data_IF_977112640731
#
_entry.id   IF_977112640731
#
_cell.length_a   1.000
_cell.length_b   1.000
_cell.length_c   1.000
_cell.angle_alpha   90.00
_cell.angle_beta   90.00
_cell.angle_gamma   90.00
#
_symmetry.space_group_name_H-M   'P 1'
#
loop_
_entity.id
_entity.type
_entity.pdbx_description
1 polymer ?
#
# COMPACT_ATOMS: atom_id res chain seq x y z
N UNK A 1 11.83 16.87 6.08
CA UNK A 1 12.12 15.71 6.80
C UNK A 1 12.09 14.27 6.46
N UNK A 2 12.73 12.99 6.17
CA UNK A 2 12.20 12.33 5.74
C UNK A 2 11.98 10.83 6.68
N UNK A 3 10.49 10.17 6.56
CA UNK A 3 10.46 8.95 7.53
C UNK A 3 11.03 7.64 6.42
N UNK A 4 11.27 6.99 7.10
CA UNK A 4 11.22 5.68 6.69
C UNK A 4 10.95 4.53 7.28
N UNK A 5 9.85 3.80 6.78
CA UNK A 5 9.29 2.66 7.45
C UNK A 5 9.78 1.53 6.77
N UNK A 6 10.32 0.46 7.68
CA UNK A 6 10.36 -1.04 6.95
C UNK A 6 10.39 -2.17 7.69
N UNK A 7 9.64 -3.15 6.90
CA UNK A 7 9.76 -4.46 7.33
C UNK A 7 9.21 -5.72 6.81
N UNK A 8 10.14 -6.21 6.69
CA UNK A 8 10.48 -7.39 5.72
C UNK A 8 10.33 -7.08 4.24
N UNK A 9 9.16 -7.45 3.86
CA UNK A 9 9.04 -7.08 2.26
C UNK A 9 8.92 -5.82 1.33
N UNK A 10 8.47 -5.31 2.94
CA UNK A 10 7.68 -3.74 2.32
C UNK A 10 8.90 -2.48 3.15
N UNK A 11 8.64 -1.45 2.09
CA UNK A 11 9.61 -0.44 2.37
C UNK A 11 8.84 1.30 2.04
N UNK A 12 8.51 2.07 2.89
CA UNK A 12 7.55 2.97 2.71
C UNK A 12 8.53 4.09 3.29
N UNK A 13 8.54 5.11 2.00
CA UNK A 13 9.44 6.78 2.29
C UNK A 13 8.74 7.28 2.60
N UNK A 14 8.84 8.51 3.06
CA UNK A 14 7.47 9.42 2.65
C UNK A 14 8.60 10.62 3.41
N UNK A 15 8.35 11.74 2.29
CA UNK A 15 8.80 13.00 2.92
C UNK A 15 7.75 14.31 3.36
N UNK A 16 7.92 14.29 4.32
CA UNK A 16 7.31 15.27 5.40
C UNK A 16 7.53 16.69 5.34
N UNK A 17 8.16 17.35 3.94
CA UNK A 17 8.36 18.30 3.96
C UNK A 17 6.67 18.95 2.96
N UNK A 18 6.24 19.77 3.48
CA UNK A 18 4.83 20.35 2.72
C UNK A 18 4.91 21.08 1.17
N UNK A 19 4.60 20.27 0.27
CA UNK A 19 4.32 20.75 -1.05
C UNK A 19 3.05 21.34 -1.14
N UNK A 20 2.88 22.57 -2.12
CA UNK A 20 1.28 22.77 -2.03
C UNK A 20 1.10 21.99 -2.94
N UNK A 21 -0.14 21.23 -3.21
CA UNK A 21 -0.54 19.94 -3.56
C UNK A 21 -1.83 19.60 -2.54
N UNK A 22 -2.97 18.87 -3.54
CA UNK A 22 -3.97 18.11 -2.62
C UNK A 22 -3.50 16.86 -2.32
N UNK A 23 -2.38 16.48 -2.61
CA UNK A 23 -1.38 15.46 -1.81
C UNK A 23 -0.19 16.04 -1.37
N UNK A 24 0.16 16.43 -0.10
CA UNK A 24 1.39 17.55 0.01
C UNK A 24 2.84 16.45 0.49
N UNK A 25 2.39 15.11 0.89
CA UNK A 25 3.94 14.27 0.89
C UNK A 25 3.96 13.38 0.07
N UNK A 26 5.11 13.41 -1.02
CA UNK A 26 6.18 12.92 -1.45
C UNK A 26 5.83 11.13 -0.80
N UNK A 27 5.25 10.18 -1.07
CA UNK A 27 5.54 8.73 -0.58
C UNK A 27 6.43 7.69 -1.97
N UNK A 28 7.29 7.15 -1.33
CA UNK A 28 7.45 6.20 -2.31
C UNK A 28 7.33 5.11 -1.91
N UNK A 29 7.23 3.43 -2.39
CA UNK A 29 6.78 2.25 -1.72
C UNK A 29 7.39 1.24 -2.90
N UNK A 30 7.82 0.72 -1.72
CA UNK A 30 8.10 -0.80 -2.50
C UNK A 30 7.66 -2.08 -1.71
N UNK A 31 7.95 -3.20 -2.89
CA UNK A 31 7.45 -4.47 -1.92
C UNK A 31 8.73 -5.36 -2.85
N UNK A 32 9.35 -6.05 -1.70
CA UNK A 32 10.83 -6.20 -2.02
C UNK A 32 11.82 -5.00 -2.94
N UNK A 33 12.03 -5.34 -4.11
CA UNK A 33 13.37 -5.06 -5.07
C UNK A 33 12.01 -4.04 -5.70
N UNK A 34 10.69 -4.26 -6.12
CA UNK A 34 9.62 -3.59 -6.96
C UNK A 34 9.38 -1.83 -6.11
N UNK A 35 9.50 -1.00 -7.19
CA UNK A 35 9.30 0.16 -6.88
C UNK A 35 7.88 -0.09 -7.34
N UNK A 36 6.58 0.26 -6.31
CA UNK A 36 5.16 0.06 -6.55
C UNK A 36 4.49 1.67 -7.08
N UNK A 37 5.49 2.13 -5.98
CA UNK A 37 4.82 3.44 -6.23
C UNK A 37 5.84 4.81 -6.30
N UNK A 38 6.30 5.21 -7.20
CA UNK A 38 7.55 6.39 -6.72
C UNK A 38 8.01 6.56 -8.68
N UNK A 39 8.72 7.53 -9.04
CA UNK A 39 9.31 6.68 -9.87
C UNK A 39 11.28 7.39 -9.65
N UNK A 40 11.72 6.92 -11.32
CA UNK A 40 12.91 7.04 -11.14
C UNK A 40 13.38 8.20 -12.26
N UNK A 41 14.25 9.42 -12.38
CA UNK A 41 14.98 10.11 -13.21
C UNK A 41 16.15 10.52 -12.95
N UNK A 42 16.86 10.59 -14.20
CA UNK A 42 18.36 11.08 -13.57
C UNK A 42 18.99 10.41 -12.69
N UNK A 43 18.45 8.96 -12.84
CA UNK A 43 19.22 8.58 -11.34
C UNK A 43 18.66 8.60 -10.00
N UNK A 44 17.85 9.00 -9.68
CA UNK A 44 17.23 9.64 -8.31
C UNK A 44 15.86 9.26 -8.05
N UNK A 45 15.37 8.58 -7.15
CA UNK A 45 14.37 8.01 -6.74
C UNK A 45 13.31 9.54 -5.99
N UNK A 46 12.03 9.77 -6.63
CA UNK A 46 11.31 10.48 -6.44
C UNK A 46 9.96 10.16 -5.98
N UNK A 47 9.43 10.63 -4.78
CA UNK A 47 8.18 9.99 -4.37
C UNK A 47 6.98 10.60 -5.30
N UNK A 48 5.88 10.09 -5.02
CA UNK A 48 4.45 10.64 -5.37
C UNK A 48 3.66 11.46 -4.45
N UNK A 49 2.90 12.34 -4.94
CA UNK A 49 2.37 13.47 -3.75
C UNK A 49 0.91 12.98 -3.54
N UNK A 50 1.01 12.24 -2.14
CA UNK A 50 0.04 11.15 -1.63
C UNK A 50 -0.52 12.02 -0.11
N UNK A 51 -1.71 10.73 0.26
CA UNK A 51 -2.68 11.22 1.20
C UNK A 51 -1.55 10.15 2.00
N UNK A 52 -0.89 10.56 2.48
CA UNK A 52 -0.02 9.47 3.99
C UNK A 52 -1.04 8.33 4.71
N UNK A 53 -2.40 8.60 5.19
CA UNK A 53 -3.25 8.22 5.90
C UNK A 53 -4.09 7.65 5.22
N UNK A 54 -4.40 7.86 4.09
CA UNK A 54 -5.02 7.03 3.01
C UNK A 54 -4.69 6.15 2.35
N UNK A 55 -3.27 5.93 2.25
CA UNK A 55 -2.34 4.80 1.60
C UNK A 55 -2.01 3.77 2.95
N UNK A 56 -2.52 4.29 4.63
CA UNK A 56 -2.00 3.33 4.92
C UNK A 56 -3.25 2.43 5.07
N UNK A 57 -4.30 3.26 4.99
CA UNK A 57 -5.93 2.54 5.34
C UNK A 57 -6.27 1.84 4.26
N UNK A 58 -5.92 2.34 3.16
CA UNK A 58 -6.10 1.22 2.02
C UNK A 58 -5.15 -0.25 2.22
N UNK A 59 -4.08 -0.08 2.64
CA UNK A 59 -3.14 -1.49 2.72
C UNK A 59 -3.87 -2.11 3.79
N UNK A 60 -4.03 -1.52 5.19
CA UNK A 60 -5.31 -2.07 5.97
C UNK A 60 -6.48 -3.09 5.97
N UNK A 61 -6.89 -1.96 5.30
CA UNK A 61 -8.29 -2.47 3.66
C UNK A 61 -7.94 -3.84 3.58
N UNK A 62 -7.01 -3.84 2.71
CA UNK A 62 -6.71 -4.72 1.93
C UNK A 62 -6.14 -6.35 2.42
N UNK A 63 -5.75 -6.00 3.72
CA UNK A 63 -5.28 -6.58 4.62
C UNK A 63 -6.74 -7.53 5.31
N UNK A 64 -7.43 -6.89 5.62
CA UNK A 64 -8.88 -7.57 5.92
C UNK A 64 -9.84 -8.24 5.13
N UNK A 65 -9.98 -7.32 3.88
CA UNK A 65 -10.38 -7.85 2.65
C UNK A 65 -9.75 -9.42 2.03
N UNK A 66 -8.70 -9.72 2.25
CA UNK A 66 -7.63 -10.64 2.01
C UNK A 66 -7.45 -12.22 3.31
N UNK A 67 -8.29 -11.36 4.65
CA UNK A 67 -7.83 -12.39 5.65
C UNK A 67 -9.45 -12.64 5.87
N UNK A 68 -10.70 -11.90 5.47
CA UNK A 68 -12.14 -11.99 5.56
C UNK A 68 -12.64 -11.59 4.82
N UNK A 69 -12.69 -12.74 3.44
CA UNK A 69 -13.52 -12.41 2.05
C UNK A 69 -14.57 -12.30 1.96
N UNK A 70 -15.14 -11.05 1.78
CA UNK A 70 -17.04 -10.99 1.26
C UNK A 70 -16.36 -11.47 -0.35
N UNK A 71 -17.43 -12.40 -1.05
CA UNK A 71 -17.73 -12.36 -2.31
C UNK A 71 -18.17 -11.21 -3.11
N UNK A 72 -18.45 -9.69 -2.74
CA UNK A 72 -18.71 -9.02 -3.62
C UNK A 72 -17.57 -7.98 -4.04
N UNK A 73 -16.69 -8.46 -3.20
CA UNK A 73 -15.55 -6.62 -3.07
C UNK A 73 -14.78 -7.52 -3.97
N UNK A 74 -14.52 -9.04 -4.14
CA UNK A 74 -13.89 -9.94 -5.04
C UNK A 74 -14.07 -9.90 -6.48
N UNK A 75 -15.45 -9.46 -6.92
CA UNK A 75 -15.75 -9.28 -8.77
C UNK A 75 -15.38 -8.05 -9.28
N UNK A 76 -16.03 -7.15 -8.11
CA UNK A 76 -15.67 -5.54 -8.61
C UNK A 76 -13.94 -5.87 -8.99
N UNK A 77 -13.08 -5.75 -8.29
CA UNK A 77 -11.39 -6.10 -8.24
C UNK A 77 -11.06 -6.91 -9.64
N UNK A 78 -11.95 -8.30 -9.94
CA UNK A 78 -11.67 -9.02 -10.58
C UNK A 78 -12.04 -8.08 -12.17
N UNK A 79 -13.09 -7.83 -12.27
CA UNK A 79 -13.34 -6.85 -13.65
C UNK A 79 -12.15 -5.70 -14.00
N UNK A 80 -12.45 -4.98 -12.95
CA UNK A 80 -11.06 -3.55 -12.75
C UNK A 80 -9.35 -4.59 -13.63
N UNK A 81 -9.26 -5.40 -12.71
CA UNK A 81 -8.01 -6.09 -13.22
C UNK A 81 -7.78 -6.63 -14.45
N UNK A 82 -8.92 -6.97 -14.60
CA UNK A 82 -9.14 -7.78 -16.37
C UNK A 82 -9.11 -6.92 -17.42
N UNK A 83 -9.61 -5.40 -16.84
CA UNK A 83 -9.19 -4.15 -17.98
C UNK A 83 -8.00 -3.92 -18.20
N UNK A 84 -7.05 -4.17 -17.27
CA UNK A 84 -5.70 -3.81 -16.49
C UNK A 84 -4.64 -4.78 -17.46
N UNK A 85 -5.42 -5.71 -17.60
CA UNK A 85 -4.54 -7.18 -18.11
C UNK A 85 -4.50 -7.78 -17.59
N UNK A 86 -4.81 -7.74 -15.82
CA UNK A 86 -4.46 -9.00 -14.67
C UNK A 86 -5.39 -9.76 -14.24
N UNK A 87 -5.69 -10.87 -15.16
CA UNK A 87 -6.75 -11.95 -14.85
C UNK A 87 -6.43 -12.59 -13.52
N UNK A 88 -7.00 -12.05 -12.60
CA UNK A 88 -7.13 -12.57 -11.52
C UNK A 88 -7.67 -14.42 -10.99
N UNK A 89 -7.59 -15.08 -10.78
CA UNK A 89 -7.76 -16.70 -10.46
C UNK A 89 -9.60 -16.54 -9.66
N UNK A 90 -10.32 -16.87 -10.46
CA UNK A 90 -11.67 -17.28 -10.15
C UNK A 90 -11.81 -17.98 -8.44
N UNK A 91 -12.28 -17.47 -7.01
CA UNK A 91 -12.29 -18.17 -6.35
C UNK A 91 -11.55 -17.66 -5.26
N UNK A 92 -10.29 -16.97 -5.76
CA UNK A 92 -9.22 -16.31 -4.85
C UNK A 92 -9.65 -15.29 -4.06
N UNK A 93 -9.62 -15.03 -2.65
CA UNK A 93 -9.97 -13.87 -2.12
C UNK A 93 -9.34 -12.55 -3.21
N UNK A 94 -9.92 -11.51 -3.57
CA UNK A 94 -8.78 -10.43 -4.19
C UNK A 94 -9.58 -9.03 -3.77
N UNK A 95 -8.47 -8.08 -3.57
CA UNK A 95 -8.47 -6.85 -3.16
C UNK A 95 -7.99 -5.48 -4.12
N UNK A 96 -8.56 -4.48 -5.07
CA UNK A 96 -7.98 -3.76 -5.51
C UNK A 96 -7.56 -2.14 -4.64
N UNK A 97 -6.92 -2.02 -4.52
CA UNK A 97 -6.02 -0.86 -4.17
C UNK A 97 -5.85 0.23 -5.36
N UNK A 98 -6.71 0.96 -5.50
CA UNK A 98 -6.88 2.29 -6.34
C UNK A 98 -6.44 3.38 -5.56
N UNK A 99 -5.24 3.66 -4.93
CA UNK A 99 -4.57 4.93 -4.02
C UNK A 99 -5.41 6.11 -4.90
N UNK A 100 -5.92 7.06 -3.70
CA UNK A 100 -6.75 8.22 -4.27
C UNK A 100 -6.00 8.95 -4.71
N UNK A 101 -4.45 9.05 -4.09
CA UNK A 101 -3.18 9.90 -4.21
C UNK A 101 -3.17 10.19 -5.94
N UNK A 102 -3.43 9.27 -6.68
CA UNK A 102 -2.99 9.16 -8.02
C UNK A 102 -3.22 8.00 -9.13
N UNK A 103 -3.55 8.38 -9.98
CA UNK A 103 -4.56 6.78 -10.80
C UNK A 103 -3.50 6.02 -11.39
N UNK A 104 -2.30 7.12 -11.46
CA UNK A 104 -0.66 6.44 -12.11
C UNK A 104 -0.24 4.98 -11.63
N UNK A 105 -0.87 4.67 -10.24
CA UNK A 105 -0.39 3.59 -9.53
C UNK A 105 -1.73 2.28 -9.44
N UNK A 106 -1.72 1.35 -9.67
CA UNK A 106 -2.71 0.62 -9.38
C UNK A 106 -1.92 -0.74 -8.90
N UNK A 107 -2.80 -1.34 -8.02
CA UNK A 107 -2.62 -2.56 -7.43
C UNK A 107 -3.76 -3.58 -7.13
N UNK A 108 -3.76 -4.60 -7.61
CA UNK A 108 -4.49 -5.81 -7.01
C UNK A 108 -4.29 -6.84 -6.35
N UNK A 109 -4.36 -7.10 -4.48
CA UNK A 109 -3.47 -8.17 -4.07
C UNK A 109 -4.62 -9.30 -4.64
N UNK A 110 -4.18 -10.64 -4.60
CA UNK A 110 -4.85 -12.27 -4.76
C UNK A 110 -4.12 -12.81 -3.49
N UNK A 111 -4.89 -13.12 -3.36
CA UNK A 111 -4.24 -14.35 -1.90
C UNK A 111 -4.74 -16.00 -2.59
N UNK A 112 -3.54 -16.88 -3.47
CA UNK A 112 -3.42 -18.01 -3.69
C UNK A 112 -3.27 -19.01 -2.39
N UNK A 113 -3.92 -19.45 -1.94
CA UNK A 113 -3.18 -20.42 -0.23
C UNK A 113 -2.85 -19.38 0.69
N UNK A 114 -1.52 -19.66 1.08
CA UNK A 114 -0.54 -18.82 1.57
C UNK A 114 0.59 -18.08 0.57
N UNK A 115 0.59 -17.64 -0.17
CA UNK A 115 1.21 -16.60 -0.93
C UNK A 115 0.27 -15.22 -1.15
N UNK A 116 0.34 -14.43 -1.68
CA UNK A 116 -0.09 -12.58 -1.48
C UNK A 116 0.76 -12.49 -2.75
N UNK A 117 -0.09 -12.59 -3.65
CA UNK A 117 0.06 -11.83 -5.37
C UNK A 117 -0.19 -10.35 -5.53
N UNK A 118 0.74 -9.41 -5.67
CA UNK A 118 0.59 -8.12 -5.60
C UNK A 118 1.14 -7.88 -7.44
N UNK A 119 -0.06 -7.15 -7.79
CA UNK A 119 -0.38 -7.58 -9.42
C UNK A 119 -0.15 -6.00 -9.34
N UNK A 120 0.81 -5.15 -9.89
CA UNK A 120 1.35 -3.56 -9.61
C UNK A 120 1.15 -3.10 -10.99
N UNK A 121 0.62 -2.01 -11.50
CA UNK A 121 0.87 -1.32 -12.66
C UNK A 121 1.54 0.53 -12.04
N UNK A 122 2.70 0.67 -12.51
CA UNK A 122 2.98 2.53 -12.15
C UNK A 122 3.48 2.84 -12.96
N UNK A 123 2.55 3.55 -14.05
CA UNK A 123 2.54 4.30 -15.11
C UNK A 123 3.64 5.60 -15.01
N UNK A 124 4.38 6.83 -14.13
CA UNK A 124 5.17 7.13 -14.07
C UNK A 124 6.63 6.35 -14.31
N UNK A 125 6.84 4.64 -13.41
CA UNK A 125 8.09 4.65 -14.20
C UNK A 125 8.24 4.21 -15.18
N UNK A 126 6.95 4.14 -15.70
CA UNK A 126 6.95 3.33 -17.27
C UNK A 126 7.79 4.57 -18.07
N UNK A 127 8.41 5.55 -17.78
CA UNK A 127 9.20 6.65 -18.34
C UNK A 127 10.29 6.84 -18.25
N UNK A 128 10.59 5.69 -17.11
CA UNK A 128 12.23 6.26 -16.30
C UNK A 128 12.94 5.98 -17.17
N UNK A 129 14.03 6.95 -17.07
CA UNK A 129 15.56 6.79 -17.40
C UNK A 129 16.53 6.06 -16.67
N UNK A 130 16.10 5.52 -15.84
CA UNK A 130 16.77 4.75 -14.79
C UNK A 130 16.99 3.51 -15.30
N UNK A 131 18.14 2.70 -15.74
CA UNK A 131 18.24 1.13 -16.43
C UNK A 131 17.85 0.17 -15.20
N UNK A 132 18.16 0.27 -13.94
CA UNK A 132 17.69 -0.89 -13.14
C UNK A 132 16.14 -0.85 -12.98
N UNK A 133 15.42 -0.09 -13.13
CA UNK A 133 13.94 0.11 -13.10
C UNK A 133 12.97 0.06 -14.75
N UNK A 134 14.14 -0.39 -15.79
CA UNK A 134 13.56 -0.63 -17.12
C UNK A 134 13.06 -1.72 -17.43
N UNK A 135 11.44 -0.97 -17.71
CA UNK A 135 10.29 -2.59 -17.99
C UNK A 135 9.73 -3.24 -16.52
N UNK A 136 10.18 -2.55 -15.71
CA UNK A 136 9.59 -2.87 -14.34
C UNK A 136 7.98 -1.98 -14.05
N UNK A 137 7.99 -1.29 -14.56
CA UNK A 137 6.54 -0.29 -14.08
C UNK A 137 5.43 -1.14 -14.10
N UNK A 138 5.54 -2.73 -14.53
CA UNK A 138 4.29 -3.42 -14.52
C UNK A 138 4.86 -4.80 -14.12
N UNK A 139 3.92 -5.72 -13.38
CA UNK A 139 4.13 -7.13 -13.59
C UNK A 139 3.43 -7.59 -11.88
N UNK A 140 4.10 -8.47 -11.72
CA UNK A 140 3.41 -9.54 -9.98
C UNK A 140 4.52 -9.37 -9.79
N UNK A 141 4.44 -9.42 -8.10
CA UNK A 141 5.21 -9.84 -7.13
C UNK A 141 4.68 -10.71 -5.54
N UNK A 142 5.37 -11.65 -5.27
CA UNK A 142 4.48 -12.92 -5.16
C UNK A 142 5.63 -12.72 -3.32
N UNK A 143 4.87 -12.63 -1.99
CA UNK A 143 5.08 -12.82 -1.11
C UNK A 143 4.27 -13.73 0.29
N UNK A 144 4.95 -13.78 1.22
CA UNK A 144 4.13 -15.15 2.09
C UNK A 144 3.13 -14.13 2.41
N UNK A 145 1.95 -14.48 2.32
CA UNK A 145 0.25 -13.60 2.97
C UNK A 145 0.35 -13.49 4.68
N UNK A 146 1.21 -14.45 5.17
CA UNK A 146 1.24 -13.94 6.81
C UNK A 146 1.87 -12.91 6.90
N UNK A 147 3.49 -12.82 6.27
CA UNK A 147 4.63 -12.18 6.40
C UNK A 147 4.23 -10.60 5.74
N UNK A 148 3.47 -10.60 4.47
CA UNK A 148 3.33 -9.45 4.56
C UNK A 148 1.88 -8.74 5.42
N UNK A 149 1.03 -9.30 5.72
CA UNK A 149 0.19 -8.80 6.72
C UNK A 149 1.35 -8.42 8.35
N UNK A 150 2.33 -9.03 8.72
CA UNK A 150 2.84 -9.14 9.62
C UNK A 150 3.59 -7.55 9.31
N UNK A 151 4.02 -7.44 8.28
CA UNK A 151 4.86 -6.09 7.53
C UNK A 151 4.03 -5.29 7.69
N UNK A 152 2.42 -5.30 6.85
CA UNK A 152 1.64 -4.22 6.88
C UNK A 152 1.53 -3.27 8.80
N UNK A 153 1.12 -4.34 9.05
CA UNK A 153 0.76 -3.94 10.72
C UNK A 153 1.78 -3.01 11.63
N UNK A 154 3.17 -3.81 11.08
CA UNK A 154 4.68 -3.25 11.92
C UNK A 154 4.35 -1.90 11.17
N UNK A 155 4.74 -1.10 9.76
CA UNK A 155 5.14 -0.11 9.46
C UNK A 155 3.36 1.04 9.68
N UNK A 156 2.37 0.20 9.73
CA UNK A 156 1.22 1.57 10.25
C UNK A 156 1.05 1.74 11.51
N UNK A 157 1.90 0.62 12.77
CA UNK A 157 1.85 0.88 13.98
C UNK A 157 2.96 2.21 14.39
N UNK A 158 4.29 1.92 13.07
CA UNK A 158 5.33 2.86 13.20
C UNK A 158 4.90 3.98 12.78
N UNK A 159 3.69 4.38 11.23
CA UNK A 159 3.37 5.46 10.88
C UNK A 159 2.50 6.19 12.16
N UNK A 160 1.67 5.08 12.49
CA UNK A 160 0.44 6.31 13.77
C UNK A 160 1.12 6.56 14.61
N UNK A 161 2.11 5.85 15.32
CA UNK A 161 2.38 6.09 16.54
C UNK A 161 4.08 7.08 17.06
N UNK A 162 4.82 7.32 15.58
CA UNK A 162 5.93 8.35 15.66
C UNK A 162 5.50 9.59 14.32
N UNK A 163 4.95 8.80 13.03
CA UNK A 163 4.38 9.55 12.05
C UNK A 163 3.43 10.74 11.72
N UNK A 164 2.30 9.76 12.01
CA UNK A 164 1.27 10.43 12.23
C UNK A 164 0.63 12.05 12.81
N UNK A 165 1.17 11.75 14.20
CA UNK A 165 1.43 13.38 14.99
C UNK A 165 2.45 14.40 14.26
N UNK A 166 3.05 14.02 13.80
CA UNK A 166 3.88 14.88 12.38
C UNK A 166 3.61 15.42 11.24
N UNK A 167 2.76 14.33 10.36
CA UNK A 167 2.22 14.72 9.23
C UNK A 167 0.71 15.38 9.98
N UNK A 168 0.01 15.22 10.85
CA UNK A 168 -0.77 16.38 11.28
C UNK A 168 -0.28 17.45 11.78
N UNK A 169 0.63 17.80 12.55
CA UNK A 169 1.34 19.00 12.92
C UNK A 169 1.87 19.79 11.80
N UNK A 170 1.85 19.14 10.56
CA UNK A 170 2.80 19.89 9.27
C UNK A 170 1.06 20.40 8.50
N UNK A 171 0.04 19.37 8.45
CA UNK A 171 -1.41 19.89 7.43
C UNK A 171 -2.09 21.04 8.50
N UNK A 172 -1.98 21.25 9.44
CA UNK A 172 -2.86 21.99 10.70
C UNK A 172 -1.82 23.22 10.56
N UNK A 173 -0.70 23.59 10.42
CA UNK A 173 0.05 24.61 10.26
C UNK A 173 -0.09 25.48 8.76
N UNK A 174 -0.45 24.17 7.93
CA UNK A 174 -1.08 24.98 6.53
C UNK A 174 -2.69 25.26 6.40
N UNK A 175 -3.00 24.69 7.51
CA UNK A 175 -4.88 24.79 7.91
C UNK A 175 -5.50 24.10 6.58
N UNK A 176 -5.06 22.83 6.85
CA UNK A 176 -5.72 21.45 6.45
C UNK A 176 -6.96 20.88 7.08
N UNK A 177 -7.43 20.37 6.85
CA UNK A 177 -8.40 19.79 8.05
C UNK A 177 -8.01 18.27 8.69
N UNK A 178 -7.80 18.27 10.06
CA UNK A 178 -7.89 17.07 10.95
C UNK A 178 -8.30 15.85 9.78
N UNK A 179 -6.99 14.68 9.92
CA UNK A 179 -7.33 13.56 9.45
C UNK A 179 -8.04 12.64 10.42
N UNK A 180 -8.32 11.47 10.52
CA UNK A 180 -9.31 10.78 11.55
C UNK A 180 -8.56 9.57 11.61
N UNK A 181 -7.49 9.51 12.14
CA UNK A 181 -5.96 8.52 12.79
C UNK A 181 -7.24 7.34 13.90
N UNK A 182 -7.96 7.98 14.20
CA UNK A 182 -9.02 6.72 15.07
C UNK A 182 -9.70 6.28 14.25
N UNK A 183 -10.21 6.23 13.19
CA UNK A 183 -10.61 5.42 12.00
C UNK A 183 -8.99 4.16 11.64
N UNK A 184 -8.26 4.96 11.59
CA UNK A 184 -6.61 3.74 10.83
C UNK A 184 -6.30 3.15 12.35
N UNK A 185 -6.58 3.61 13.38
CA UNK A 185 -6.36 2.94 14.84
C UNK A 185 -7.39 1.69 14.51
N UNK A 186 -8.74 1.89 14.22
CA UNK A 186 -9.41 0.94 14.18
C UNK A 186 -9.68 0.26 13.06
N UNK A 187 -8.68 0.29 12.17
CA UNK A 187 -8.51 -0.89 11.23
C UNK A 187 -7.37 -1.73 11.25
N UNK A 188 -6.80 -0.65 11.80
CA UNK A 188 -5.20 -1.79 12.52
C UNK A 188 -5.77 -2.92 13.60
N UNK A 189 -6.39 -2.59 14.30
CA UNK A 189 -6.45 -3.36 15.56
C UNK A 189 -7.57 -4.57 14.79
N UNK A 190 -8.49 -4.55 14.06
CA UNK A 190 -9.30 -5.34 13.14
C UNK A 190 -8.42 -6.19 12.37
N UNK A 191 -7.68 -5.78 11.75
CA UNK A 191 -6.51 -6.63 11.01
C UNK A 191 -5.69 -7.33 11.55
N UNK A 192 -5.39 -6.56 12.95
CA UNK A 192 -4.39 -7.28 13.96
C UNK A 192 -5.25 -8.91 14.40
N UNK A 193 -6.51 -8.52 14.71
CA UNK A 193 -7.57 -9.45 15.15
C UNK A 193 -7.46 -10.76 14.28
N UNK A 194 -8.08 -10.33 12.74
CA UNK A 194 -7.88 -11.15 12.15
C UNK A 194 -6.73 -11.94 11.66
N UNK A 195 -5.97 -11.45 11.63
CA UNK A 195 -4.25 -11.65 11.54
C UNK A 195 -3.91 -12.97 12.59
N UNK A 196 -4.31 -13.06 13.94
CA UNK A 196 -4.59 -13.73 15.09
C UNK A 196 -5.25 -14.64 14.75
N UNK A 197 -6.11 -14.77 14.46
CA UNK A 197 -7.48 -15.61 14.19
C UNK A 197 -7.13 -16.61 13.30
N UNK A 198 -6.49 -16.16 12.16
CA UNK A 198 -6.25 -16.78 10.61
C UNK A 198 -5.03 -17.61 11.43
N UNK A 199 -3.64 -17.12 11.57
CA UNK A 199 -2.44 -17.73 11.67
C UNK A 199 -2.37 -18.50 13.15
N UNK A 200 -2.55 -17.59 14.36
CA UNK A 200 -2.45 -18.40 15.64
C UNK A 200 -3.17 -19.28 15.84
N UNK A 201 -4.87 -19.39 15.39
CA UNK A 201 -5.67 -19.95 16.30
C UNK A 201 -5.17 -21.72 15.51
N UNK A 202 -4.04 -21.76 15.07
CA UNK A 202 -4.20 -22.91 14.15
C UNK A 202 -2.87 -24.01 15.25
N UNK A 203 -3.04 -23.69 16.66
CA UNK A 203 -2.55 -24.89 17.61
C UNK A 203 -3.59 -25.56 18.47
N UNK A 204 -4.27 -26.91 17.69
CA UNK A 204 -5.14 -27.36 18.26
C UNK A 204 -5.59 -28.64 17.83
#
# INVERSE_FOLDING_TARGET
MRAELRSGHLAVRIDLEYILSPFPFPLIFFVDKNLLLGTCWDGKLEGIGTNISGFFEELLIACSQILNPEESTSNFARKEATWWGFPLKEGNPAYGIITPSEPSSIYYLEAEGNILKIHYYNELLSYTDCPEFRGRHRGVVEVPLREFVEDVLKISREFLTKYAPIVEKVRLEHREKPEDYDYLWRLYHEVKELYEKKFNGQEG
#
